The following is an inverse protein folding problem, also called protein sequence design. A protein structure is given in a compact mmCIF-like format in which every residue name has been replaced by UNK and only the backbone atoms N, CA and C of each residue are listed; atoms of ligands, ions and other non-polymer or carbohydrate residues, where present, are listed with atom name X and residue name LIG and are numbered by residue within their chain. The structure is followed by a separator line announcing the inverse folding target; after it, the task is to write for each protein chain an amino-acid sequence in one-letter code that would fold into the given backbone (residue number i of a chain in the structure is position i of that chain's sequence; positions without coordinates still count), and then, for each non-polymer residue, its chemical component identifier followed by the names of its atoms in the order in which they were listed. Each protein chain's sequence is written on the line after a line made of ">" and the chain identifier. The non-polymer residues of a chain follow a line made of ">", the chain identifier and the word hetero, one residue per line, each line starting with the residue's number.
data_IF_173805254759
#
_entry.id   IF_173805254759
#
_cell.length_a   1.000
_cell.length_b   1.000
_cell.length_c   1.000
_cell.angle_alpha   90.00
_cell.angle_beta   90.00
_cell.angle_gamma   90.00
#
_symmetry.space_group_name_H-M   'P 1'
#
loop_
_entity.id
_entity.type
_entity.pdbx_description
1 polymer ?
#
# COMPACT_ATOMS: atom_id res chain seq x y z
N UNK A 1 -7.06 -16.95 11.09
CA UNK A 1 -6.43 -17.06 9.76
C UNK A 1 -7.11 -16.36 9.16
N UNK A 2 -8.37 -16.07 8.99
CA UNK A 2 -9.69 -15.10 8.30
C UNK A 2 -8.48 -13.80 8.43
N UNK A 3 -8.33 -13.07 9.82
CA UNK A 3 -7.87 -11.90 10.09
C UNK A 3 -6.85 -11.38 9.04
N UNK A 4 -5.98 -12.77 8.38
CA UNK A 4 -4.66 -12.65 8.53
C UNK A 4 -5.19 -12.11 6.55
N UNK A 5 -5.93 -12.28 6.36
CA UNK A 5 -6.59 -12.64 4.52
C UNK A 5 -6.60 -10.58 4.09
N UNK A 6 -6.92 -10.17 4.84
CA UNK A 6 -6.80 -8.78 4.77
C UNK A 6 -5.58 -8.47 3.98
N UNK A 7 -4.13 -8.81 4.28
CA UNK A 7 -2.70 -8.18 3.97
C UNK A 7 -3.08 -8.87 2.09
N UNK A 8 -3.44 -10.45 2.05
CA UNK A 8 -3.45 -10.98 1.09
C UNK A 8 -4.63 -9.87 0.03
N UNK A 9 -5.56 -9.80 0.19
CA UNK A 9 -6.59 -8.75 -0.29
C UNK A 9 -5.71 -7.43 -0.72
N UNK A 10 -5.54 -6.73 -0.18
CA UNK A 10 -5.38 -5.51 -0.14
C UNK A 10 -4.28 -5.56 -0.92
N UNK A 11 -3.00 -6.30 -1.23
CA UNK A 11 -1.84 -6.52 -1.93
C UNK A 11 -2.34 -6.85 -3.46
N UNK A 12 -3.45 -7.85 -3.48
CA UNK A 12 -4.40 -8.00 -4.95
C UNK A 12 -4.95 -6.54 -5.34
N UNK A 13 -5.46 -5.76 -4.20
CA UNK A 13 -5.66 -4.28 -4.74
C UNK A 13 -4.46 -3.60 -5.21
N UNK A 14 -3.74 -3.44 -4.38
CA UNK A 14 -2.53 -2.59 -4.86
C UNK A 14 -1.97 -2.92 -5.78
N UNK A 15 -1.80 -4.82 -6.70
CA UNK A 15 -1.41 -4.34 -7.76
C UNK A 15 -2.38 -4.04 -9.09
N UNK A 16 -3.45 -4.39 -8.83
CA UNK A 16 -4.38 -3.66 -9.72
C UNK A 16 -4.51 -2.33 -10.15
N UNK A 17 -4.09 -1.56 -9.13
CA UNK A 17 -4.28 0.05 -9.18
C UNK A 17 -2.50 0.22 -9.67
N UNK A 18 -1.71 -0.47 -9.37
CA UNK A 18 -0.56 -0.20 -10.09
C UNK A 18 -0.72 -0.87 -11.55
N UNK A 19 -1.16 -1.54 -11.98
CA UNK A 19 -1.29 -2.02 -13.26
C UNK A 19 -1.98 -0.57 -13.95
N UNK A 20 -2.69 -0.13 -13.58
CA UNK A 20 -3.39 1.21 -14.16
C UNK A 20 -2.49 2.28 -14.18
N UNK A 21 -1.89 2.16 -12.60
CA UNK A 21 -0.82 3.78 -12.80
C UNK A 21 0.50 3.95 -13.66
N UNK A 22 0.76 2.53 -14.12
CA UNK A 22 1.52 2.21 -15.07
C UNK A 22 1.00 2.20 -16.74
N UNK A 23 -0.27 1.97 -16.91
CA UNK A 23 -0.48 2.56 -17.73
C UNK A 23 -1.11 3.72 -18.20
N UNK A 24 -1.45 4.85 -17.28
CA UNK A 24 -1.47 6.00 -17.18
C UNK A 24 -0.47 6.56 -17.52
N UNK A 25 1.15 6.09 -16.65
CA UNK A 25 2.33 6.83 -16.75
C UNK A 25 2.86 6.56 -18.71
N UNK A 26 2.39 5.55 -19.33
CA UNK A 26 2.84 5.09 -20.15
C UNK A 26 1.90 5.71 -21.55
N UNK A 27 1.18 6.61 -21.22
CA UNK A 27 0.31 7.25 -22.07
C UNK A 27 0.09 8.91 -22.11
N UNK A 28 1.70 9.40 -21.14
CA UNK A 28 1.41 10.67 -20.53
C UNK A 28 2.87 10.98 -21.27
N UNK A 29 3.21 12.26 -21.11
CA UNK A 29 4.27 12.98 -21.63
C UNK A 29 5.49 12.35 -20.17
N UNK A 30 6.78 12.73 -20.81
CA UNK A 30 7.88 12.61 -19.45
C UNK A 30 7.67 13.85 -18.02
N UNK A 31 6.89 14.53 -18.62
CA UNK A 31 6.84 15.72 -17.11
C UNK A 31 5.75 14.92 -16.71
N UNK A 32 5.03 14.30 -16.68
CA UNK A 32 4.38 13.34 -15.62
C UNK A 32 4.92 12.43 -15.25
N UNK A 33 5.90 12.08 -15.16
CA UNK A 33 6.94 10.42 -15.16
C UNK A 33 7.53 10.44 -13.93
N UNK A 34 8.00 11.42 -13.28
CA UNK A 34 8.60 11.75 -11.87
C UNK A 34 7.73 11.49 -11.11
N UNK A 35 6.23 11.89 -11.10
CA UNK A 35 5.52 12.51 -10.07
C UNK A 35 4.36 10.90 -10.18
N UNK A 36 3.86 10.51 -11.00
CA UNK A 36 3.46 8.97 -11.46
C UNK A 36 4.54 7.48 -11.14
N UNK A 37 5.55 8.03 -10.91
CA UNK A 37 6.83 6.70 -10.72
C UNK A 37 6.90 7.15 -8.85
N UNK A 38 6.88 7.83 -8.64
CA UNK A 38 6.97 7.99 -7.58
C UNK A 38 5.70 7.17 -6.22
N UNK A 39 4.60 7.66 -6.92
CA UNK A 39 2.93 7.05 -6.20
C UNK A 39 3.25 5.26 -6.67
N UNK A 40 3.47 5.20 -7.97
CA UNK A 40 3.62 4.11 -8.48
C UNK A 40 4.37 3.00 -8.08
N UNK A 41 5.58 3.28 -7.66
CA UNK A 41 6.75 2.42 -7.16
C UNK A 41 6.33 2.10 -5.36
N UNK A 42 5.57 3.08 -4.74
CA UNK A 42 5.40 2.75 -3.45
C UNK A 42 4.25 2.19 -3.19
N UNK A 43 3.18 2.17 -4.06
CA UNK A 43 1.81 1.22 -4.34
C UNK A 43 2.57 -0.31 -4.50
N UNK A 44 3.52 -0.50 -5.33
CA UNK A 44 4.17 -1.87 -5.58
C UNK A 44 4.94 -2.37 -4.60
N UNK A 45 5.50 -1.52 -3.58
CA UNK A 45 6.78 -1.97 -2.16
C UNK A 45 5.56 -2.20 -1.62
N UNK A 46 3.98 -1.26 -1.20
CA UNK A 46 2.90 -2.22 -0.12
C UNK A 46 2.26 -3.17 -0.39
N UNK A 47 2.22 -3.44 -1.62
CA UNK A 47 1.86 -4.82 -2.47
C UNK A 47 2.84 -5.91 -2.02
N UNK A 48 3.91 -5.65 -2.25
CA UNK A 48 5.07 -6.67 -1.64
C UNK A 48 5.06 -6.82 -0.10
N UNK A 49 5.30 -5.64 0.51
CA UNK A 49 4.94 -6.01 1.73
C UNK A 49 3.82 -7.08 2.38
N UNK A 50 2.64 -6.38 1.79
CA UNK A 50 1.49 -6.95 2.31
C UNK A 50 1.61 -8.66 1.91
N UNK A 51 2.03 -8.84 0.73
CA UNK A 51 2.39 -10.48 0.41
C UNK A 51 3.76 -11.01 1.10
N UNK A 52 4.76 -9.97 1.66
CA UNK A 52 5.45 -10.92 2.70
C UNK A 52 4.86 -11.04 3.93
N UNK A 53 4.19 -9.79 4.24
CA UNK A 53 3.36 -10.23 5.57
C UNK A 53 2.60 -12.03 5.89
N UNK A 54 1.63 -11.80 4.73
CA UNK A 54 0.82 -12.77 4.60
C UNK A 54 1.56 -14.34 4.69
N UNK A 55 2.64 -14.70 4.01
CA UNK A 55 3.79 -15.61 3.87
C UNK A 55 3.98 -15.77 5.33
N UNK A 56 4.72 -14.47 6.24
CA UNK A 56 5.16 -14.60 7.43
C UNK A 56 4.61 -15.07 8.28
N UNK A 57 3.11 -15.13 8.67
CA UNK A 57 2.17 -15.25 9.38
C UNK A 57 2.29 -16.82 9.66
N UNK A 58 2.20 -17.93 9.04
CA UNK A 58 2.29 -19.07 9.40
C UNK A 58 4.00 -19.42 10.18
N UNK A 59 4.51 -18.65 9.96
CA UNK A 59 6.36 -19.06 10.20
C UNK A 59 5.95 -18.03 11.67
N UNK A 60 6.02 -17.51 11.96
CA UNK A 60 5.81 -16.68 13.08
C UNK A 60 4.62 -16.53 14.22
N UNK A 61 3.78 -17.35 14.14
CA UNK A 61 2.35 -17.45 14.69
C UNK A 61 2.10 -16.74 16.01
N UNK A 62 2.86 -17.02 17.15
CA UNK A 62 2.99 -16.46 18.59
C UNK A 62 3.26 -14.81 18.48
N UNK A 63 3.38 -13.78 17.00
CA UNK A 63 3.88 -12.80 17.21
C UNK A 63 2.46 -12.28 16.01
N UNK A 64 1.68 -13.03 15.54
CA UNK A 64 0.94 -12.44 15.01
C UNK A 64 -0.06 -11.70 15.74
N UNK A 65 -0.68 -11.95 16.74
CA UNK A 65 -1.88 -11.15 17.20
C UNK A 65 -1.34 -9.80 17.46
N UNK A 66 -0.20 -9.54 18.00
CA UNK A 66 0.34 -7.97 17.75
C UNK A 66 0.64 -7.64 16.67
N UNK A 67 0.87 -8.36 15.58
CA UNK A 67 0.90 -7.59 14.49
C UNK A 67 -0.64 -7.35 13.86
N UNK A 68 -1.81 -8.21 13.63
CA UNK A 68 -2.82 -7.68 13.57
C UNK A 68 -3.54 -6.42 14.62
N UNK A 69 -3.15 -6.20 15.22
CA UNK A 69 -3.21 -4.78 16.46
C UNK A 69 -3.46 -3.80 15.45
N UNK A 70 -1.61 -3.74 14.91
CA UNK A 70 -1.17 -2.13 13.95
C UNK A 70 -1.79 -2.57 12.48
N UNK A 71 -2.50 -3.54 12.40
CA UNK A 71 -2.49 -4.04 10.50
C UNK A 71 -4.15 -3.27 11.25
N UNK A 72 -4.77 -3.82 11.96
CA UNK A 72 -6.21 -2.99 11.94
C UNK A 72 -6.40 -1.22 11.84
N UNK A 73 -4.98 -0.82 12.27
CA UNK A 73 -5.00 0.38 12.06
C UNK A 73 -4.79 1.14 10.57
N UNK A 74 -3.78 0.60 10.28
CA UNK A 74 -2.95 0.72 8.69
C UNK A 74 -3.99 0.32 7.67
N UNK A 75 -4.38 -0.92 7.85
CA UNK A 75 -5.07 -1.46 6.61
C UNK A 75 -6.31 -0.45 6.23
N UNK A 76 -7.12 -0.67 7.13
CA UNK A 76 -8.75 0.19 6.79
C UNK A 76 -8.29 1.61 6.01
N UNK A 77 -7.05 2.74 6.45
CA UNK A 77 -6.57 3.41 5.76
C UNK A 77 -5.80 3.36 4.85
N UNK A 78 -5.48 2.31 4.58
CA UNK A 78 -4.81 2.09 2.96
C UNK A 78 -6.16 1.75 2.22
N UNK A 79 -7.07 0.84 2.42
CA UNK A 79 -8.04 0.16 1.61
C UNK A 79 -8.76 1.60 1.66
N UNK A 80 -8.79 2.04 2.25
CA UNK A 80 -9.61 3.59 2.10
C UNK A 80 -8.98 4.51 0.93
N UNK A 81 -8.12 4.65 0.98
CA UNK A 81 -6.96 5.91 -0.09
C UNK A 81 -6.98 5.26 -1.10
N UNK A 82 -6.95 3.26 -1.09
CA UNK A 82 -6.97 2.78 -2.37
C UNK A 82 -8.57 2.83 -3.34
N UNK A 83 -9.56 2.89 -2.29
CA UNK A 83 -10.64 2.87 -3.37
C UNK A 83 -10.42 4.46 -3.44
N UNK A 84 -10.20 5.56 -2.67
CA UNK A 84 -10.79 6.77 -3.08
C UNK A 84 -10.04 6.93 -4.25
N UNK A 85 -8.92 6.39 -4.84
CA UNK A 85 -8.34 5.96 -6.23
C UNK A 85 -8.65 5.72 -7.32
N UNK A 86 -9.91 4.78 -7.35
CA UNK A 86 -10.42 4.22 -8.01
C UNK A 86 -11.44 5.04 -9.33
N UNK A 87 -12.30 5.35 -8.54
CA UNK A 87 -13.29 6.50 -9.35
C UNK A 87 -12.62 7.57 -10.65
N UNK A 88 -10.81 8.16 -10.74
CA UNK A 88 -10.28 8.68 -11.39
C UNK A 88 -9.59 8.07 -12.11
N UNK A 89 -9.06 6.58 -11.86
CA UNK A 89 -7.82 6.07 -12.33
C UNK A 89 -8.80 4.80 -13.08
N UNK A 90 -9.52 4.17 -12.99
CA UNK A 90 -10.61 3.51 -13.63
C UNK A 90 -12.04 3.76 -14.18
N UNK A 91 -12.04 5.03 -14.55
CA UNK A 91 -12.80 5.71 -15.29
C UNK A 91 -12.20 5.90 -17.01
N UNK A 92 -13.29 5.21 -17.49
CA UNK A 92 -12.64 5.31 -19.48
C UNK A 92 -13.20 6.63 -20.28
N UNK A 93 -14.27 6.90 -19.47
CA UNK A 93 -14.59 8.52 -20.05
C UNK A 93 -13.50 9.35 -19.49
N UNK A 94 -12.41 9.19 -18.76
CA UNK A 94 -11.52 10.28 -18.85
C UNK A 94 -10.30 10.35 -19.58
N UNK A 95 -9.84 10.98 -20.21
CA UNK A 95 -8.17 10.72 -20.26
C UNK A 95 -7.05 10.82 -19.48
N UNK A 96 -6.28 10.06 -19.74
CA UNK A 96 -5.52 9.34 -18.80
C UNK A 96 -4.69 10.69 -18.06
N UNK A 97 -4.44 11.64 -19.06
CA UNK A 97 -4.04 13.29 -17.80
C UNK A 97 -5.06 13.62 -17.01
N UNK A 98 -6.23 13.94 -17.21
CA UNK A 98 -7.51 13.93 -16.33
C UNK A 98 -7.36 12.95 -15.10
N UNK A 99 -7.62 11.56 -15.93
CA UNK A 99 -7.54 10.54 -14.45
C UNK A 99 -6.45 10.75 -13.51
N UNK A 100 -5.46 11.08 -13.97
CA UNK A 100 -3.98 11.54 -13.02
C UNK A 100 -3.89 13.13 -12.61
N UNK A 101 -4.23 14.06 -13.13
CA UNK A 101 -4.89 14.83 -12.45
C UNK A 101 -5.67 15.04 -11.36
N UNK A 102 -6.90 14.68 -11.82
CA UNK A 102 -8.07 14.95 -10.60
C UNK A 102 -7.55 14.30 -9.63
N UNK A 103 -7.06 12.83 -9.64
CA UNK A 103 -6.60 11.74 -8.75
C UNK A 103 -6.05 12.29 -7.72
N UNK A 104 -4.45 12.73 -7.86
CA UNK A 104 -3.72 13.84 -7.28
C UNK A 104 -3.94 14.87 -6.27
N UNK A 105 -4.78 15.43 -7.37
CA UNK A 105 -5.21 17.19 -6.85
C UNK A 105 -6.44 16.84 -5.55
N UNK A 106 -7.23 15.72 -5.80
CA UNK A 106 -8.28 15.88 -4.56
C UNK A 106 -7.62 14.72 -3.64
N UNK A 107 -7.00 13.83 -3.86
CA UNK A 107 -6.04 12.58 -2.73
C UNK A 107 -5.66 14.06 -1.80
N UNK A 108 -4.54 14.76 -2.59
CA UNK A 108 -3.79 15.86 -1.74
C UNK A 108 -4.47 16.32 -0.83
N UNK A 109 -5.82 16.96 -1.29
CA UNK A 109 -6.60 17.54 -0.70
C UNK A 109 -6.91 17.15 0.59
N UNK A 110 -7.18 15.72 0.75
CA UNK A 110 -7.61 14.84 2.07
C UNK A 110 -6.67 14.46 2.97
N UNK A 111 -5.50 15.43 2.95
CA UNK A 111 -4.49 15.68 4.05
C UNK A 111 -3.28 16.05 4.50
N UNK A 112 -3.36 17.27 3.94
CA UNK A 112 -2.39 18.61 3.42
C UNK A 112 -0.97 17.88 3.46
N UNK A 113 -1.04 16.56 2.72
CA UNK A 113 0.32 15.96 2.20
C UNK A 113 -0.05 15.61 0.63
N UNK A 114 1.31 15.21 -0.33
CA UNK A 114 1.21 14.62 -1.78
C UNK A 114 0.52 12.95 -1.36
N UNK A 115 -0.07 12.44 -2.51
CA UNK A 115 -0.52 11.03 -2.17
C UNK A 115 0.91 9.89 -2.10
N UNK A 116 2.11 10.77 -2.59
CA UNK A 116 3.02 9.67 -2.66
C UNK A 116 3.61 9.92 -1.17
N UNK A 117 4.02 10.74 -0.55
CA UNK A 117 4.12 10.94 0.96
C UNK A 117 3.20 9.89 1.61
N UNK A 118 1.68 10.15 1.40
CA UNK A 118 1.19 8.92 2.20
C UNK A 118 0.92 7.92 1.85
N UNK A 119 1.53 7.51 0.86
CA UNK A 119 1.86 5.72 0.42
C UNK A 119 2.97 5.21 0.89
N UNK A 120 4.36 6.37 1.15
CA UNK A 120 5.30 6.28 1.77
C UNK A 120 5.56 6.16 3.46
N UNK A 121 4.35 7.09 3.70
CA UNK A 121 3.85 6.15 5.33
C UNK A 121 3.51 5.12 5.25
N UNK A 122 2.41 4.54 4.81
CA UNK A 122 1.94 3.02 4.32
C UNK A 122 3.33 2.10 4.59
N UNK A 123 4.44 2.28 3.51
CA UNK A 123 5.20 1.41 3.57
C UNK A 123 6.00 1.26 4.55
N UNK A 124 6.57 2.66 5.36
CA UNK A 124 7.33 2.30 6.71
C UNK A 124 6.39 1.86 7.44
N UNK A 125 5.05 1.84 7.73
CA UNK A 125 4.68 1.25 8.94
C UNK A 125 4.51 -0.37 8.15
N UNK A 126 4.24 -0.44 7.36
CA UNK A 126 4.46 -1.56 6.75
C UNK A 126 5.94 -2.66 7.14
N UNK A 127 6.58 -2.14 7.01
CA UNK A 127 8.15 -2.56 7.44
C UNK A 127 8.15 -2.69 8.81
N UNK A 128 7.57 -1.90 9.00
CA UNK A 128 7.86 -2.10 10.81
C UNK A 128 7.07 -3.62 11.19
N UNK A 129 6.01 -3.49 10.63
CA UNK A 129 5.21 -4.61 10.84
C UNK A 129 5.87 -5.68 10.27
N UNK A 130 6.33 -5.77 9.56
CA UNK A 130 7.28 -7.26 9.18
C UNK A 130 8.25 -7.31 9.78
N UNK A 131 9.12 -6.22 10.73
CA UNK A 131 10.31 -6.16 11.70
C UNK A 131 10.11 -7.08 12.84
N UNK A 132 8.68 -6.64 13.05
CA UNK A 132 7.82 -6.79 14.47
C UNK A 132 7.64 -7.86 14.37
N UNK A 133 6.91 -8.93 13.51
CA UNK A 133 6.91 -10.19 13.32
C UNK A 133 7.80 -11.08 12.93
N UNK A 134 8.86 -10.46 12.25
CA UNK A 134 10.16 -11.61 11.56
C UNK A 134 11.53 -11.19 13.29
N UNK A 135 11.32 -10.63 14.20
CA UNK A 135 12.06 -10.17 15.14
C UNK A 135 12.61 -11.22 15.85
N UNK A 136 13.90 -11.54 16.25
CA UNK A 136 14.44 -12.12 17.66
C UNK A 136 13.58 -12.63 18.28
N UNK A 137 12.94 -13.35 19.38
CA UNK A 137 12.53 -13.20 20.66
C UNK A 137 13.97 -13.53 21.55
N UNK A 138 14.63 -12.09 21.98
CA UNK A 138 15.72 -12.48 23.05
C UNK A 138 14.94 -12.81 23.72
N UNK A 139 14.70 -13.96 24.07
CA UNK A 139 14.09 -14.81 25.40
C UNK A 139 15.18 -15.70 25.61
N UNK A 140 16.93 -15.29 26.15
CA UNK A 140 17.38 -15.90 26.97
C UNK A 140 17.25 -16.33 28.15
N UNK A 141 16.48 -17.82 28.08
CA UNK A 141 16.08 -18.36 29.20
C UNK A 141 17.14 -18.86 29.04
N UNK A 142 18.04 -19.02 29.92
CA UNK A 142 19.22 -20.30 30.85
C UNK A 142 20.12 -19.20 31.46
N UNK A 143 20.63 -19.77 32.49
CA UNK A 143 20.49 -20.77 33.78
C UNK A 143 20.98 -20.41 34.98
#
# INVERSE_FOLDING_TARGET
>A
MEECFGCWQEARRADKVASILLGIRTALDPEYYENISAVLKEVESASRLLRDLYDLFPIYRARVPMVIYYLNVILPTFQKTMRDMIPYIDNADLPPRTQWTLMSQRLADQGGMTLAQRFVMYCEALVQTVRLLSSRSSISMRD
#
